data_IF_290879353696
#
_entry.id   IF_290879353696
#
_cell.length_a   1.000
_cell.length_b   1.000
_cell.length_c   1.000
_cell.angle_alpha   90.00
_cell.angle_beta   90.00
_cell.angle_gamma   90.00
#
_symmetry.space_group_name_H-M   'P 1'
#
loop_
_entity.id
_entity.type
_entity.pdbx_description
1 polymer ?
#
# COMPACT_ATOMS: atom_id res chain seq x y z
N UNK A 1 -42.72 -17.63 -28.32
CA UNK A 1 -41.99 -16.44 -29.30
C UNK A 1 -41.28 -15.57 -28.49
N UNK A 2 -39.88 -15.41 -28.29
CA UNK A 2 -38.59 -16.18 -29.14
C UNK A 2 -37.33 -16.04 -27.91
N UNK A 3 -36.80 -16.63 -27.44
CA UNK A 3 -35.69 -16.75 -26.85
C UNK A 3 -34.49 -16.40 -27.92
N UNK A 4 -33.61 -15.19 -27.02
CA UNK A 4 -32.27 -15.54 -26.91
C UNK A 4 -31.39 -14.99 -26.19
N UNK A 5 -30.15 -15.79 -25.90
CA UNK A 5 -29.54 -15.30 -24.72
C UNK A 5 -28.07 -14.97 -25.09
N UNK A 6 -27.14 -14.48 -24.55
CA UNK A 6 -25.28 -14.65 -24.67
C UNK A 6 -24.74 -13.95 -25.47
N UNK A 7 -23.62 -13.26 -25.50
CA UNK A 7 -22.56 -12.72 -25.67
C UNK A 7 -21.38 -12.46 -24.73
N UNK A 8 -20.43 -13.26 -24.30
CA UNK A 8 -19.42 -13.35 -23.76
C UNK A 8 -18.79 -12.38 -24.22
N UNK A 9 -17.68 -11.63 -23.94
CA UNK A 9 -16.49 -11.11 -24.29
C UNK A 9 -15.00 -11.53 -23.90
N UNK A 10 -15.25 -12.71 -24.33
CA UNK A 10 -13.80 -13.39 -24.45
C UNK A 10 -12.64 -12.96 -25.54
N UNK A 11 -12.13 -11.75 -25.11
CA UNK A 11 -11.14 -11.02 -25.95
C UNK A 11 -10.10 -12.14 -26.02
N UNK A 12 -9.91 -13.11 -27.72
CA UNK A 12 -8.64 -13.56 -27.71
C UNK A 12 -7.61 -12.44 -27.88
N UNK A 13 -6.66 -12.81 -27.31
CA UNK A 13 -4.99 -11.39 -27.52
C UNK A 13 -4.52 -12.08 -29.03
N UNK A 14 -4.39 -11.93 -29.64
CA UNK A 14 -3.91 -11.97 -30.93
C UNK A 14 -2.57 -11.17 -31.01
N UNK A 15 -1.41 -11.90 -30.69
CA UNK A 15 -0.18 -11.06 -31.42
C UNK A 15 -0.12 -11.39 -32.83
N UNK A 16 0.20 -10.32 -33.26
CA UNK A 16 0.89 -10.30 -34.88
C UNK A 16 2.46 -10.78 -35.17
N UNK A 17 2.74 -11.64 -35.80
CA UNK A 17 4.37 -11.19 -36.21
C UNK A 17 5.05 -10.41 -37.18
N UNK A 18 6.21 -10.25 -37.41
CA UNK A 18 6.41 -9.10 -38.00
C UNK A 18 6.60 -9.39 -39.83
N UNK A 19 5.75 -10.78 -39.82
CA UNK A 19 5.03 -11.22 -41.26
C UNK A 19 3.68 -11.27 -41.58
N UNK A 20 3.12 -10.39 -40.29
CA UNK A 20 1.81 -10.50 -41.19
C UNK A 20 0.76 -11.97 -41.24
N UNK A 21 1.36 -13.35 -40.57
CA UNK A 21 0.28 -14.15 -40.61
C UNK A 21 0.10 -14.46 -39.01
N UNK A 22 -1.01 -15.10 -38.77
CA UNK A 22 -2.21 -15.09 -37.44
C UNK A 22 -1.69 -16.88 -37.55
N UNK A 23 -1.01 -17.22 -36.48
CA UNK A 23 -1.11 -18.48 -36.11
C UNK A 23 -1.19 -19.26 -34.40
N UNK A 24 -2.61 -20.12 -34.72
CA UNK A 24 -2.46 -20.33 -33.28
C UNK A 24 -2.19 -20.72 -32.37
N UNK A 25 -1.88 -20.69 -31.13
CA UNK A 25 -0.72 -20.95 -29.73
C UNK A 25 -1.69 -22.25 -29.45
N UNK A 26 -1.08 -23.86 -30.09
CA UNK A 26 -1.22 -24.87 -29.48
C UNK A 26 -0.26 -25.68 -29.91
N UNK A 27 0.01 -26.41 -29.25
CA UNK A 27 1.26 -27.57 -29.02
C UNK A 27 2.52 -27.45 -29.52
N UNK A 28 3.27 -27.39 -28.60
CA UNK A 28 4.92 -28.07 -28.40
C UNK A 28 5.30 -28.37 -26.94
N UNK A 29 4.81 -29.83 -26.90
CA UNK A 29 5.35 -30.56 -25.73
C UNK A 29 6.37 -31.27 -26.55
N UNK A 30 7.65 -30.84 -26.73
CA UNK A 30 8.92 -32.09 -26.87
C UNK A 30 9.41 -32.77 -25.88
N UNK A 31 9.68 -34.13 -25.56
CA UNK A 31 10.35 -34.83 -24.73
C UNK A 31 11.23 -35.47 -24.83
N UNK A 32 12.73 -35.10 -24.00
CA UNK A 32 13.69 -35.76 -24.00
C UNK A 32 15.27 -35.31 -24.43
N UNK A 33 16.32 -35.73 -24.10
CA UNK A 33 16.31 -37.43 -23.33
C UNK A 33 16.99 -37.47 -22.05
N UNK A 34 16.77 -38.03 -21.62
CA UNK A 34 18.10 -39.19 -20.12
C UNK A 34 18.81 -38.82 -20.42
N UNK A 35 19.66 -38.12 -19.00
CA UNK A 35 21.10 -38.28 -18.52
C UNK A 35 21.18 -39.19 -17.39
N UNK A 36 21.09 -40.60 -17.34
CA UNK A 36 21.59 -40.93 -15.90
C UNK A 36 22.79 -40.61 -15.89
N UNK A 37 23.23 -40.19 -13.89
CA UNK A 37 24.22 -40.07 -13.56
C UNK A 37 23.60 -40.68 -11.89
N UNK A 38 24.74 -41.98 -12.25
CA UNK A 38 24.62 -42.76 -10.74
C UNK A 38 24.86 -42.49 -9.30
N UNK A 39 24.76 -42.82 -8.78
CA UNK A 39 25.15 -42.29 -6.92
C UNK A 39 26.24 -42.60 -6.77
N UNK A 40 27.01 -42.12 -5.63
CA UNK A 40 27.73 -42.16 -4.72
C UNK A 40 28.19 -40.78 -3.93
N UNK A 41 27.76 -40.17 -2.64
CA UNK A 41 29.08 -40.42 -1.53
C UNK A 41 27.59 -39.74 -0.34
N UNK A 42 27.69 -40.93 0.46
CA UNK A 42 26.89 -41.43 1.57
C UNK A 42 27.79 -40.34 2.91
N UNK A 43 26.96 -39.95 4.20
CA UNK A 43 27.59 -39.46 5.29
C UNK A 43 27.74 -38.07 5.58
N UNK A 44 27.20 -37.43 6.84
CA UNK A 44 26.47 -38.14 8.07
C UNK A 44 25.36 -36.94 8.30
N UNK A 45 24.87 -37.72 9.44
CA UNK A 45 23.77 -36.95 9.84
C UNK A 45 24.40 -35.49 10.89
N UNK A 46 23.86 -34.67 10.60
CA UNK A 46 23.56 -33.33 11.58
C UNK A 46 22.52 -33.04 11.85
N UNK A 47 22.21 -33.95 12.37
CA UNK A 47 20.58 -32.53 13.79
C UNK A 47 21.67 -31.70 14.42
N UNK A 48 20.95 -30.31 13.96
CA UNK A 48 21.16 -29.09 14.09
C UNK A 48 20.30 -28.29 13.73
N UNK A 49 18.97 -28.01 14.13
CA UNK A 49 17.86 -26.29 14.34
C UNK A 49 19.02 -25.75 14.13
N UNK A 50 18.76 -24.66 12.98
CA UNK A 50 19.14 -23.46 13.06
C UNK A 50 18.56 -22.20 12.33
N UNK A 51 17.31 -22.06 12.84
CA UNK A 51 15.84 -21.36 12.19
C UNK A 51 16.61 -19.72 13.36
N UNK A 52 17.24 -19.39 13.12
CA UNK A 52 18.01 -18.35 13.98
C UNK A 52 18.76 -17.85 12.97
N UNK A 53 18.67 -16.40 12.31
CA UNK A 53 18.79 -14.99 12.73
C UNK A 53 18.11 -14.30 11.50
N UNK A 54 18.00 -14.30 10.66
CA UNK A 54 17.63 -13.44 9.65
C UNK A 54 16.14 -12.46 10.11
N UNK A 55 14.95 -12.33 10.78
CA UNK A 55 14.78 -11.18 11.76
C UNK A 55 14.93 -10.12 12.13
N UNK A 56 16.75 -10.27 12.59
CA UNK A 56 17.44 -9.28 13.36
C UNK A 56 17.74 -7.83 12.62
N UNK A 57 18.20 -8.93 11.33
CA UNK A 57 18.82 -7.59 10.39
C UNK A 57 17.63 -6.73 9.78
N UNK A 58 16.60 -7.08 9.52
CA UNK A 58 15.60 -6.49 8.92
C UNK A 58 14.77 -5.20 10.37
N UNK A 59 14.82 -5.86 11.14
CA UNK A 59 14.22 -4.96 12.22
C UNK A 59 15.17 -3.89 12.66
N UNK A 60 16.11 -3.70 12.24
CA UNK A 60 17.64 -2.46 12.60
C UNK A 60 17.27 -1.69 11.48
N UNK A 61 17.49 -2.16 10.09
CA UNK A 61 16.95 -1.97 9.17
C UNK A 61 16.12 -0.50 9.28
N UNK A 62 14.75 -0.94 9.33
CA UNK A 62 13.51 -0.37 10.14
C UNK A 62 13.43 0.65 10.68
N UNK A 63 14.28 0.30 12.02
CA UNK A 63 14.51 1.22 12.88
C UNK A 63 15.36 2.27 12.42
N UNK A 64 16.85 1.99 11.39
CA UNK A 64 17.03 3.26 11.52
C UNK A 64 16.47 4.14 10.27
N UNK A 65 15.31 3.52 9.28
CA UNK A 65 14.69 4.32 8.37
C UNK A 65 13.43 5.11 8.95
N UNK A 66 12.84 4.35 9.88
CA UNK A 66 12.04 5.33 10.72
C UNK A 66 12.85 6.73 11.41
N UNK A 67 13.96 6.35 12.17
CA UNK A 67 14.99 7.37 12.81
C UNK A 67 15.31 8.42 12.10
N UNK A 68 15.95 7.83 10.32
CA UNK A 68 15.79 8.82 9.45
C UNK A 68 14.72 9.93 8.51
N UNK A 69 14.12 9.00 8.92
CA UNK A 69 12.43 10.10 8.57
C UNK A 69 11.71 10.74 9.69
N UNK A 70 11.85 10.72 11.22
CA UNK A 70 11.98 11.52 12.00
C UNK A 70 13.23 12.46 12.21
N UNK A 71 14.04 12.12 11.83
CA UNK A 71 14.99 13.39 12.00
C UNK A 71 14.72 14.37 10.94
N UNK A 72 14.83 13.66 9.39
CA UNK A 72 14.39 14.74 8.44
C UNK A 72 12.78 15.39 8.85
N UNK A 73 11.67 15.21 9.43
CA UNK A 73 10.68 15.82 9.79
C UNK A 73 11.22 17.05 10.86
N UNK A 74 12.37 16.57 11.89
CA UNK A 74 12.93 17.59 12.71
C UNK A 74 13.54 18.55 12.42
N UNK A 75 14.48 17.78 10.92
CA UNK A 75 15.03 19.06 11.17
C UNK A 75 14.74 19.86 10.20
N UNK A 76 13.41 19.23 9.57
CA UNK A 76 12.82 20.92 8.00
C UNK A 76 11.36 21.47 9.11
N UNK A 77 11.25 20.37 10.70
CA UNK A 77 10.77 21.49 11.58
C UNK A 77 11.12 22.57 12.05
N UNK A 78 12.90 22.52 12.31
CA UNK A 78 13.56 23.45 13.19
C UNK A 78 14.06 24.27 11.86
N UNK A 79 14.04 24.32 10.40
CA UNK A 79 14.42 24.72 9.47
C UNK A 79 13.57 25.88 9.50
N UNK A 80 12.20 25.46 9.22
CA UNK A 80 11.00 25.66 8.44
C UNK A 80 10.62 26.52 9.86
N UNK A 81 10.67 26.58 11.06
CA UNK A 81 9.67 26.71 12.06
C UNK A 81 8.27 27.84 12.07
N UNK A 82 8.57 28.75 10.96
CA UNK A 82 7.23 29.36 10.51
C UNK A 82 6.36 29.29 9.63
N UNK A 83 6.32 28.32 9.33
CA UNK A 83 5.97 27.81 7.62
C UNK A 83 4.14 27.06 8.45
N UNK A 84 3.05 27.33 7.90
CA UNK A 84 1.94 27.25 8.03
C UNK A 84 1.83 25.41 7.64
N UNK A 85 1.32 24.46 8.82
CA UNK A 85 1.41 23.21 8.55
C UNK A 85 -0.06 22.80 7.88
N UNK A 86 0.62 21.74 6.31
CA UNK A 86 -0.60 21.51 5.60
C UNK A 86 -1.17 19.84 5.78
N UNK A 87 -2.53 19.46 5.34
CA UNK A 87 -2.18 17.65 5.57
C UNK A 87 -2.88 17.23 4.53
N UNK A 88 -2.40 15.77 4.49
CA UNK A 88 -3.34 15.07 2.97
C UNK A 88 -4.08 13.83 4.27
N UNK A 89 -4.94 13.53 3.64
CA UNK A 89 -6.30 12.09 4.12
C UNK A 89 -6.02 11.49 3.63
N UNK A 90 -5.28 9.90 4.20
CA UNK A 90 -5.57 8.62 3.71
C UNK A 90 -7.11 8.70 4.15
N UNK A 91 -7.96 7.96 2.76
CA UNK A 91 -8.97 7.51 3.35
C UNK A 91 -9.42 6.36 2.63
N UNK A 92 -10.13 5.63 3.23
CA UNK A 92 -10.42 3.64 3.09
C UNK A 92 -12.23 4.05 2.71
N UNK A 93 -12.56 3.63 1.33
CA UNK A 93 -13.81 3.36 0.93
C UNK A 93 -14.20 1.89 0.82
N UNK A 94 -15.00 1.28 1.62
CA UNK A 94 -15.47 0.28 1.57
C UNK A 94 -16.67 0.09 0.41
N UNK A 95 -16.30 -0.82 -0.49
CA UNK A 95 -17.30 -1.09 -1.19
C UNK A 95 -18.65 -1.51 -1.17
N UNK A 96 -19.07 -2.20 -0.26
CA UNK A 96 -20.62 -2.14 0.55
C UNK A 96 -21.06 -1.10 0.90
N UNK A 97 -20.20 -0.35 1.68
CA UNK A 97 -21.38 1.02 1.87
C UNK A 97 -21.07 1.86 1.05
N UNK A 98 -19.82 2.14 0.31
CA UNK A 98 -19.36 3.59 -0.45
C UNK A 98 -19.15 4.84 0.45
N UNK A 99 -19.15 4.75 1.71
CA UNK A 99 -19.21 5.61 2.99
C UNK A 99 -18.04 5.73 3.12
N UNK A 100 -17.38 7.31 2.92
CA UNK A 100 -15.28 7.51 2.93
C UNK A 100 -15.22 7.25 4.64
N UNK A 101 -14.43 6.80 5.16
CA UNK A 101 -14.07 6.92 6.49
C UNK A 101 -12.40 7.04 6.16
N UNK A 102 -11.91 8.61 6.88
CA UNK A 102 -10.58 9.22 6.84
C UNK A 102 -9.47 7.90 8.03
N UNK A 103 -8.74 7.54 7.25
CA UNK A 103 -7.95 6.34 8.24
C UNK A 103 -6.72 7.57 9.27
N UNK A 104 -6.35 8.50 8.41
CA UNK A 104 -5.12 9.17 9.07
C UNK A 104 -4.82 10.31 8.23
N UNK A 105 -4.42 11.44 8.66
CA UNK A 105 -3.85 12.68 8.15
C UNK A 105 -2.18 12.71 8.34
N UNK A 106 -1.58 13.04 7.17
CA UNK A 106 -0.39 12.67 7.42
C UNK A 106 0.37 14.45 7.24
N UNK A 107 0.99 14.93 7.91
CA UNK A 107 1.53 15.98 8.14
C UNK A 107 2.49 16.83 7.14
N UNK A 108 2.18 17.85 6.18
CA UNK A 108 3.15 18.22 5.53
C UNK A 108 4.01 19.74 5.86
N UNK A 109 5.01 20.23 6.17
CA UNK A 109 5.44 21.29 6.27
C UNK A 109 5.47 22.20 5.08
N UNK A 110 4.31 22.90 4.75
CA UNK A 110 4.46 24.43 4.11
C UNK A 110 3.38 23.52 2.76
N UNK A 111 2.89 24.24 1.67
CA UNK A 111 2.54 23.86 0.52
C UNK A 111 3.31 23.16 -0.59
N UNK A 112 4.46 23.31 -0.71
CA UNK A 112 5.32 22.51 -1.65
C UNK A 112 5.63 20.98 -1.29
N UNK A 113 5.42 20.72 0.23
CA UNK A 113 5.67 19.60 0.66
C UNK A 113 4.35 18.87 0.32
N UNK A 114 3.31 18.99 0.58
CA UNK A 114 2.02 18.93 0.26
C UNK A 114 1.76 18.41 -1.12
N UNK A 115 2.00 19.21 -2.11
CA UNK A 115 1.93 19.36 -3.54
C UNK A 115 2.97 18.03 -4.09
N UNK A 116 4.21 18.23 -3.59
CA UNK A 116 5.08 17.48 -3.90
C UNK A 116 4.73 15.46 -3.65
N UNK A 117 4.12 15.72 -2.36
CA UNK A 117 4.26 14.08 -1.42
C UNK A 117 2.84 13.82 -2.36
N UNK A 118 1.59 14.81 -2.75
CA UNK A 118 0.61 14.57 -3.07
C UNK A 118 0.93 14.32 -4.90
N UNK A 119 1.75 14.69 -5.36
CA UNK A 119 2.32 14.46 -7.40
C UNK A 119 2.76 12.97 -7.27
N UNK A 120 3.78 12.85 -6.29
CA UNK A 120 4.73 11.51 -6.39
C UNK A 120 3.96 9.93 -5.90
N UNK A 121 2.79 9.98 -4.98
CA UNK A 121 1.93 8.87 -4.55
C UNK A 121 1.83 8.33 -5.40
N UNK A 122 1.27 7.09 -5.83
CA UNK A 122 1.20 6.40 -6.78
C UNK A 122 -0.20 6.29 -6.64
N UNK A 123 -0.59 6.57 -8.01
CA UNK A 123 -1.99 6.27 -8.52
C UNK A 123 -2.54 4.72 -8.64
N UNK A 124 -3.35 4.25 -7.91
CA UNK A 124 -4.53 3.17 -8.31
C UNK A 124 -4.47 2.44 -9.38
N UNK A 125 -4.23 1.62 -10.49
CA UNK A 125 -4.94 1.17 -11.57
C UNK A 125 -6.58 1.51 -11.70
N UNK A 126 -7.16 1.84 -12.52
CA UNK A 126 -8.83 1.99 -12.35
C UNK A 126 -9.28 0.60 -12.29
N UNK A 127 -8.62 -0.64 -12.59
CA UNK A 127 -9.16 -2.08 -12.54
C UNK A 127 -8.96 -3.23 -11.53
N UNK A 128 -8.18 -2.09 -10.79
CA UNK A 128 -7.97 -3.57 -8.94
C UNK A 128 -9.10 -2.69 -8.39
N UNK A 129 -10.36 -3.83 -8.46
CA UNK A 129 -10.88 -3.61 -7.82
C UNK A 129 -11.26 -4.91 -6.83
N UNK A 130 -10.58 -5.66 -6.65
CA UNK A 130 -10.02 -7.03 -5.92
C UNK A 130 -10.45 -7.06 -4.72
N UNK A 131 -10.25 -5.94 -3.91
CA UNK A 131 -10.59 -5.70 -2.54
C UNK A 131 -11.63 -4.70 -2.17
N UNK A 132 -12.12 -5.45 -1.33
CA UNK A 132 -13.82 -4.98 -0.88
C UNK A 132 -13.32 -3.20 -0.24
N UNK A 133 -11.95 -3.15 -0.33
CA UNK A 133 -11.92 -1.61 0.44
C UNK A 133 -11.40 -1.10 -1.05
N UNK A 134 -11.64 0.35 -0.99
CA UNK A 134 -10.98 1.49 -2.16
C UNK A 134 -9.80 2.17 -0.83
N UNK A 135 -9.07 3.00 -1.23
CA UNK A 135 -8.24 3.37 -0.73
C UNK A 135 -7.95 5.03 -1.62
N UNK A 136 -7.90 6.20 -0.71
CA UNK A 136 -7.46 7.53 -1.78
C UNK A 136 -6.78 8.35 -1.23
N UNK A 137 -6.09 9.14 -1.36
CA UNK A 137 -5.29 10.14 -0.72
C UNK A 137 -6.67 11.65 -1.18
N UNK A 138 -6.27 12.24 0.11
CA UNK A 138 -7.22 13.49 -0.65
C UNK A 138 -6.42 14.72 0.22
N UNK A 139 -5.96 15.96 -1.10
CA UNK A 139 -5.37 17.26 -0.74
C UNK A 139 -6.40 18.05 0.01
N UNK A 140 -5.89 18.46 1.43
CA UNK A 140 -6.42 19.10 1.95
C UNK A 140 -6.42 20.76 1.55
N UNK A 141 -7.68 21.17 2.27
CA UNK A 141 -7.27 22.68 1.99
C UNK A 141 -6.28 23.50 3.43
N UNK A 142 -6.19 24.73 3.43
CA UNK A 142 -5.41 25.54 4.74
C UNK A 142 -6.64 25.10 5.88
N UNK A 143 -8.16 25.44 5.39
CA UNK A 143 -8.63 25.08 6.56
C UNK A 143 -8.98 23.58 7.56
N UNK A 144 -7.90 22.69 6.38
CA UNK A 144 -7.85 21.48 7.10
C UNK A 144 -9.22 20.11 6.94
N UNK A 145 -10.14 20.73 6.12
CA UNK A 145 -11.29 20.56 5.95
C UNK A 145 -11.87 19.46 5.07
N UNK A 146 -11.98 20.98 3.68
CA UNK A 146 -11.80 21.05 2.63
C UNK A 146 -11.23 20.15 1.52
N UNK A 147 -11.47 19.28 0.65
CA UNK A 147 -10.95 18.75 -0.03
C UNK A 147 -10.70 19.19 -1.02
N UNK A 148 -9.59 19.57 -1.85
CA UNK A 148 -8.78 20.30 -2.56
C UNK A 148 -8.92 19.30 -4.14
N UNK A 149 -8.39 18.46 -3.73
CA UNK A 149 -8.23 17.29 -4.90
C UNK A 149 -8.14 15.73 -4.39
N UNK A 150 -8.10 14.84 -5.00
CA UNK A 150 -8.45 13.50 -4.63
C UNK A 150 -7.72 12.64 -5.22
N UNK A 151 -7.36 11.54 -5.13
CA UNK A 151 -6.76 10.44 -6.50
C UNK A 151 -6.73 9.35 -5.94
N UNK A 152 -7.52 8.00 -6.42
CA UNK A 152 -7.13 6.52 -6.05
C UNK A 152 -5.74 5.95 -5.61
N UNK A 153 -5.63 5.71 -4.69
CA UNK A 153 -3.86 4.80 -4.57
C UNK A 153 -4.38 2.92 -3.94
N UNK A 154 -3.68 2.37 -4.61
CA UNK A 154 -3.10 1.24 -3.85
C UNK A 154 -3.27 1.09 -2.12
N UNK A 155 -3.38 -0.10 -1.45
CA UNK A 155 -3.22 -0.37 -0.21
C UNK A 155 -2.14 -0.13 0.41
N UNK A 156 -0.90 -0.95 -0.19
CA UNK A 156 0.51 -0.55 -0.20
C UNK A 156 1.03 0.90 0.20
N UNK A 157 0.55 1.61 -0.93
CA UNK A 157 0.80 2.87 -0.89
C UNK A 157 -0.20 3.74 0.61
N UNK A 158 -1.66 3.52 0.60
CA UNK A 158 -1.87 3.75 1.22
C UNK A 158 -1.23 3.05 2.81
N UNK A 159 -0.79 2.11 3.15
CA UNK A 159 0.14 1.17 4.21
C UNK A 159 1.23 2.10 4.21
N UNK A 160 1.68 2.35 3.46
CA UNK A 160 3.45 3.15 3.12
C UNK A 160 2.83 4.77 4.11
N UNK A 161 2.21 5.40 3.39
CA UNK A 161 1.77 6.98 4.08
C UNK A 161 1.45 6.52 5.48
N UNK A 162 0.65 5.85 6.03
CA UNK A 162 0.01 5.28 7.38
C UNK A 162 1.42 4.98 8.31
N UNK A 163 2.59 4.38 8.20
CA UNK A 163 3.45 4.36 8.40
C UNK A 163 4.26 5.22 9.33
N UNK A 164 4.02 6.70 8.10
CA UNK A 164 4.86 7.98 8.84
C UNK A 164 4.17 8.46 10.40
N UNK A 165 3.16 7.82 10.19
CA UNK A 165 1.82 8.48 11.55
C UNK A 165 2.01 7.44 13.12
N UNK A 166 2.89 6.46 12.70
CA UNK A 166 2.26 5.10 13.48
C UNK A 166 4.24 4.85 14.03
N UNK A 167 4.32 4.12 15.81
CA UNK A 167 5.66 3.57 16.14
C UNK A 167 5.73 2.39 15.28
N UNK A 168 7.54 2.34 14.78
CA UNK A 168 7.84 1.31 14.09
C UNK A 168 7.81 -0.08 15.09
N UNK A 169 7.32 -0.05 16.15
CA UNK A 169 7.09 -1.19 16.91
C UNK A 169 5.69 -1.58 16.62
N UNK A 170 4.83 -0.95 16.35
CA UNK A 170 3.52 -1.07 16.96
C UNK A 170 3.19 -1.25 15.16
N UNK A 171 3.77 -0.87 13.78
CA UNK A 171 3.81 -1.04 12.76
C UNK A 171 4.02 -2.69 12.26
N UNK A 172 5.30 -2.81 12.90
CA UNK A 172 5.83 -4.07 12.86
C UNK A 172 4.72 -5.24 13.35
N UNK A 173 4.34 -5.41 14.67
CA UNK A 173 3.24 -6.15 15.33
C UNK A 173 2.33 -6.33 14.43
N UNK A 174 1.58 -4.92 14.08
CA UNK A 174 0.36 -5.23 13.02
C UNK A 174 0.76 -5.83 11.88
N UNK A 175 1.61 -5.39 10.77
CA UNK A 175 2.01 -6.10 9.68
C UNK A 175 2.43 -7.91 10.26
N UNK A 176 3.10 -7.91 10.84
CA UNK A 176 2.97 -9.34 11.22
C UNK A 176 1.95 -10.20 11.63
N UNK A 177 1.07 -9.47 12.17
CA UNK A 177 0.11 -10.44 12.57
C UNK A 177 -1.16 -10.36 11.74
N UNK A 178 -1.32 -9.53 10.86
CA UNK A 178 -2.36 -9.20 9.67
C UNK A 178 -1.90 -8.94 8.49
N UNK A 179 -0.64 -8.89 7.88
CA UNK A 179 -0.51 -8.07 6.82
C UNK A 179 -0.52 -6.41 6.61
N UNK A 180 -0.32 -5.92 5.42
CA UNK A 180 -1.19 -5.09 5.07
C UNK A 180 -2.17 -4.77 5.21
N UNK A 181 -3.29 -5.63 5.13
CA UNK A 181 -4.96 -5.63 5.53
C UNK A 181 -5.03 -5.55 7.02
N UNK A 182 -4.60 -6.07 7.80
CA UNK A 182 -4.25 -6.11 9.23
C UNK A 182 -3.98 -4.99 9.61
N UNK A 183 -3.10 -4.07 9.05
CA UNK A 183 -2.36 -2.89 9.22
C UNK A 183 -3.38 -1.35 8.96
N UNK A 184 -4.38 -2.00 8.00
CA UNK A 184 -5.15 -0.72 7.58
C UNK A 184 -6.29 -1.11 8.24
N UNK A 185 -6.70 -2.45 8.66
CA UNK A 185 -8.03 -2.64 9.09
C UNK A 185 -8.02 -1.86 10.84
N UNK A 186 -6.43 -1.82 11.35
CA UNK A 186 -6.80 -0.99 12.48
C UNK A 186 -6.34 0.47 12.46
N UNK A 187 -6.06 0.94 11.57
CA UNK A 187 -6.72 2.51 11.53
C UNK A 187 -7.91 2.51 10.90
N UNK A 188 -9.11 1.54 10.04
CA UNK A 188 -10.46 1.65 9.79
C UNK A 188 -11.22 1.73 11.24
N UNK A 189 -10.30 0.98 12.43
CA UNK A 189 -11.20 1.13 13.93
C UNK A 189 -10.44 2.37 14.81
N UNK A 190 -9.34 2.27 14.80
CA UNK A 190 -8.66 3.46 15.20
C UNK A 190 -8.36 4.53 14.18
N UNK A 191 -8.76 5.30 13.91
CA UNK A 191 -8.45 6.68 12.83
C UNK A 191 -7.89 7.72 13.98
N UNK A 192 -6.50 8.21 12.77
CA UNK A 192 -5.33 8.87 13.66
C UNK A 192 -5.81 10.45 12.81
N UNK A 193 -6.75 11.19 13.83
CA UNK A 193 -6.77 12.68 13.33
C UNK A 193 -6.24 13.86 14.04
N UNK A 194 -5.48 14.46 12.85
CA UNK A 194 -5.36 15.74 13.69
C UNK A 194 -6.08 16.81 14.18
N UNK A 195 -6.39 16.46 15.29
CA UNK A 195 -7.05 16.90 16.39
C UNK A 195 -6.54 18.88 16.63
N UNK A 196 -6.84 19.93 16.23
CA UNK A 196 -7.33 21.03 16.98
C UNK A 196 -8.00 20.70 18.60
N UNK A 197 -7.65 21.41 19.13
CA UNK A 197 -8.28 21.00 20.37
C UNK A 197 -9.71 21.74 20.62
N UNK A 198 -10.10 22.16 19.43
CA UNK A 198 -11.63 22.37 19.05
C UNK A 198 -12.73 21.53 18.52
N UNK A 199 -11.61 20.92 17.39
CA UNK A 199 -12.72 19.60 16.83
C UNK A 199 -12.73 18.54 18.06
N UNK A 200 -11.61 18.46 18.77
CA UNK A 200 -12.10 17.16 19.66
C UNK A 200 -13.17 17.86 21.16
N UNK A 201 -13.42 19.07 21.52
CA UNK A 201 -14.34 19.81 21.73
C UNK A 201 -15.50 19.45 21.12
N UNK A 202 -15.64 19.22 19.93
CA UNK A 202 -17.14 19.25 19.51
C UNK A 202 -17.27 17.78 18.92
N UNK A 203 -16.80 16.72 19.55
CA UNK A 203 -16.60 15.14 19.02
C UNK A 203 -17.40 15.22 20.24
N UNK A 204 -16.56 15.46 21.74
CA UNK A 204 -17.47 15.07 23.05
C UNK A 204 -18.54 16.03 23.32
N UNK A 205 -19.03 16.53 22.35
CA UNK A 205 -20.29 17.26 22.32
C UNK A 205 -21.34 16.39 21.77
N UNK A 206 -20.64 15.46 21.05
CA UNK A 206 -22.12 14.81 20.51
C UNK A 206 -22.16 13.53 20.71
#
# INVERSE_FOLDING_TARGET
>A
MTSDPTANPFVHILEEDESGQCIPVADRLDPGPHQSIDPLSVIPHSTGSRREDNASGSHRAYQLLANEGRRRNFAAMLEDGRRAIHYLAVTAIPVATGKPQTLGYIRCLGLRQQEHTFATARTAPAATVDSNVGYRLDRLGTDHHRILESKPITGDQAAELMLQLVSLHMANTLITDGGIEGFLAHFRKYPVYHTSRRERRRRAKR
#
